data_IF_463132799751
#
_entry.id   IF_463132799751
#
_cell.length_a   1.000
_cell.length_b   1.000
_cell.length_c   1.000
_cell.angle_alpha   90.00
_cell.angle_beta   90.00
_cell.angle_gamma   90.00
#
_symmetry.space_group_name_H-M   'P 1'
#
loop_
_entity.id
_entity.type
_entity.pdbx_description
1 polymer ?
#
# COMPACT_ATOMS: atom_id res chain seq x y z
N UNK A 1 -20.47 -2.96 -69.12
CA UNK A 1 -20.77 -3.14 -67.74
C UNK A 1 -19.84 -3.34 -66.88
N UNK A 2 -18.93 -4.14 -66.60
CA UNK A 2 -17.48 -4.10 -66.10
C UNK A 2 -16.88 -2.97 -65.49
N UNK A 3 -16.14 -2.05 -66.01
CA UNK A 3 -15.31 -1.22 -66.23
C UNK A 3 -16.04 -0.11 -65.28
N UNK A 4 -17.46 0.33 -65.02
CA UNK A 4 -18.01 0.64 -64.57
C UNK A 4 -18.18 0.35 -63.16
N UNK A 5 -18.43 -0.83 -62.86
CA UNK A 5 -18.76 -1.62 -61.84
C UNK A 5 -16.97 -1.40 -60.86
N UNK A 6 -16.24 -1.49 -61.75
CA UNK A 6 -14.85 -1.61 -61.74
C UNK A 6 -14.00 -0.34 -60.83
N UNK A 7 -14.74 0.81 -61.73
CA UNK A 7 -14.27 2.17 -61.25
C UNK A 7 -14.52 2.45 -59.82
N UNK A 8 -16.07 2.00 -60.04
CA UNK A 8 -16.96 2.20 -58.18
C UNK A 8 -16.11 1.61 -57.01
N UNK A 9 -16.08 -0.07 -57.45
CA UNK A 9 -15.37 -0.44 -56.57
C UNK A 9 -14.33 -0.02 -56.04
N UNK A 10 -13.25 0.66 -57.15
CA UNK A 10 -11.71 0.94 -56.91
C UNK A 10 -12.10 2.44 -56.16
N UNK A 11 -13.34 3.05 -56.48
CA UNK A 11 -13.16 4.55 -55.02
C UNK A 11 -13.96 4.17 -53.90
N UNK A 12 -14.61 3.26 -53.71
CA UNK A 12 -15.13 2.71 -52.42
C UNK A 12 -13.82 2.25 -52.06
N UNK A 13 -13.28 1.72 -52.10
CA UNK A 13 -11.92 0.94 -51.77
C UNK A 13 -11.01 2.23 -51.04
N UNK A 14 -10.74 3.38 -51.80
CA UNK A 14 -10.04 4.28 -51.57
C UNK A 14 -11.16 5.48 -50.46
N UNK A 15 -12.18 5.38 -50.49
CA UNK A 15 -12.79 5.66 -49.64
C UNK A 15 -12.90 5.27 -48.23
N UNK A 16 -12.90 4.25 -48.40
CA UNK A 16 -12.87 3.63 -47.15
C UNK A 16 -11.17 3.66 -46.33
N UNK A 17 -9.96 3.47 -47.38
CA UNK A 17 -8.88 3.15 -46.86
C UNK A 17 -8.33 5.06 -46.45
N UNK A 18 -9.05 5.97 -46.68
CA UNK A 18 -9.21 7.47 -46.63
C UNK A 18 -9.72 7.57 -45.45
N UNK A 19 -10.75 7.22 -45.14
CA UNK A 19 -11.92 6.83 -43.55
C UNK A 19 -10.82 6.45 -43.04
N UNK A 20 -10.39 4.92 -42.87
CA UNK A 20 -9.93 4.63 -41.77
C UNK A 20 -8.27 5.10 -41.42
N UNK A 21 -8.07 5.73 -42.28
CA UNK A 21 -6.32 6.73 -42.05
C UNK A 21 -6.63 7.98 -41.48
N UNK A 22 -7.89 8.52 -41.69
CA UNK A 22 -8.19 9.70 -40.87
C UNK A 22 -8.68 9.14 -39.43
N UNK A 23 -9.30 7.85 -39.49
CA UNK A 23 -9.80 7.63 -38.02
C UNK A 23 -8.63 7.32 -37.14
N UNK A 24 -7.42 6.26 -38.04
CA UNK A 24 -6.07 5.92 -37.00
C UNK A 24 -5.11 7.49 -36.85
N UNK A 25 -5.56 8.05 -37.34
CA UNK A 25 -4.39 9.48 -36.99
C UNK A 25 -4.86 10.38 -35.93
N UNK A 26 -6.82 10.14 -36.00
CA UNK A 26 -7.71 10.43 -34.72
C UNK A 26 -6.93 10.08 -33.70
N UNK A 27 -7.34 8.69 -33.69
CA UNK A 27 -6.89 7.57 -32.28
C UNK A 27 -5.42 7.92 -31.97
N UNK A 28 -4.45 7.77 -32.91
CA UNK A 28 -2.99 8.35 -32.62
C UNK A 28 -3.17 9.32 -31.59
N UNK A 29 -3.31 10.29 -32.52
CA UNK A 29 -3.45 11.78 -31.38
C UNK A 29 -4.11 11.85 -30.06
N UNK A 30 -5.39 11.36 -30.07
CA UNK A 30 -5.75 11.11 -28.57
C UNK A 30 -4.66 10.42 -27.93
N UNK A 31 -4.12 8.76 -28.09
CA UNK A 31 -3.30 8.13 -27.80
C UNK A 31 -1.78 8.74 -27.05
N UNK A 32 -1.24 10.22 -27.98
CA UNK A 32 -0.17 10.94 -27.65
C UNK A 32 -0.12 11.77 -26.55
N UNK A 33 -1.87 12.34 -26.81
CA UNK A 33 -2.15 13.25 -25.49
C UNK A 33 -2.50 12.67 -24.46
N UNK A 34 -3.03 11.62 -24.58
CA UNK A 34 -2.94 11.05 -23.55
C UNK A 34 -2.15 10.78 -22.45
N UNK A 35 -1.37 10.37 -23.04
CA UNK A 35 0.39 9.53 -22.55
C UNK A 35 0.90 10.74 -22.08
N UNK A 36 0.79 12.02 -22.73
CA UNK A 36 1.36 13.33 -22.40
C UNK A 36 0.77 14.11 -20.73
N UNK A 37 -0.64 13.78 -20.68
CA UNK A 37 -1.09 13.88 -19.44
C UNK A 37 -1.00 12.56 -18.30
N UNK A 38 -1.19 11.46 -18.78
CA UNK A 38 -0.30 10.38 -17.66
C UNK A 38 0.98 11.07 -17.20
N UNK A 39 2.02 11.80 -17.73
CA UNK A 39 3.39 12.08 -16.71
C UNK A 39 2.93 13.07 -16.14
N UNK A 40 2.22 14.24 -16.93
CA UNK A 40 1.94 15.38 -15.61
C UNK A 40 1.16 14.92 -14.81
N UNK A 41 0.04 13.86 -14.33
CA UNK A 41 -0.43 13.30 -13.23
C UNK A 41 0.43 12.67 -12.63
N UNK A 42 1.96 12.29 -13.42
CA UNK A 42 2.66 11.54 -12.14
C UNK A 42 3.28 12.60 -11.47
N UNK A 43 3.57 13.71 -12.12
CA UNK A 43 4.34 15.06 -11.80
C UNK A 43 3.73 15.54 -10.61
N UNK A 44 2.01 15.54 -10.80
CA UNK A 44 1.80 15.89 -9.77
C UNK A 44 1.22 15.06 -8.41
N UNK A 45 0.95 13.89 -8.78
CA UNK A 45 1.19 13.11 -7.78
C UNK A 45 2.80 13.15 -6.65
N UNK A 46 3.34 13.02 -7.17
CA UNK A 46 5.27 13.40 -6.92
C UNK A 46 5.28 14.66 -5.91
N UNK A 47 4.89 15.58 -6.31
CA UNK A 47 4.88 16.96 -6.07
C UNK A 47 4.09 16.33 -4.46
N UNK A 48 2.51 16.09 -4.47
CA UNK A 48 2.00 15.68 -3.60
C UNK A 48 2.59 15.03 -2.15
N UNK A 49 3.16 13.63 -2.67
CA UNK A 49 3.87 13.14 -1.70
C UNK A 49 4.88 13.35 -1.23
N UNK A 50 5.77 14.26 -1.73
CA UNK A 50 7.10 14.73 -1.51
C UNK A 50 6.66 15.57 -0.54
N UNK A 51 5.65 16.65 -0.31
CA UNK A 51 4.94 17.62 0.59
C UNK A 51 4.53 16.60 2.26
N UNK A 52 4.17 15.69 1.91
CA UNK A 52 3.60 14.57 2.87
C UNK A 52 4.54 14.95 4.18
N UNK A 53 5.77 15.01 3.78
CA UNK A 53 6.48 14.82 5.23
C UNK A 53 6.82 16.46 5.86
N UNK A 54 6.46 17.24 5.48
CA UNK A 54 6.20 18.55 5.64
C UNK A 54 5.29 18.97 6.39
N UNK A 55 3.99 18.62 5.91
CA UNK A 55 2.73 18.33 6.27
C UNK A 55 2.48 17.52 7.34
N UNK A 56 3.15 16.41 7.88
CA UNK A 56 3.70 15.53 8.81
C UNK A 56 4.25 16.31 10.07
N UNK A 57 5.22 16.58 9.40
CA UNK A 57 6.29 17.19 10.88
C UNK A 57 5.68 18.55 11.52
N UNK A 58 4.88 19.70 10.47
CA UNK A 58 4.18 20.70 10.98
C UNK A 58 2.65 20.33 11.50
N UNK A 59 2.68 19.09 11.72
CA UNK A 59 1.25 18.60 12.18
C UNK A 59 1.85 18.92 13.49
N UNK A 60 0.67 19.53 14.20
CA UNK A 60 1.05 19.71 16.16
C UNK A 60 -0.67 19.39 16.72
N UNK A 61 -1.32 19.53 16.09
CA UNK A 61 -3.15 19.08 16.45
C UNK A 61 -2.94 17.53 17.07
N UNK A 62 -2.52 16.71 15.73
CA UNK A 62 -2.72 15.43 16.28
C UNK A 62 -1.90 14.72 16.36
N UNK A 63 -1.82 13.50 17.31
CA UNK A 63 -0.89 12.54 17.82
C UNK A 63 -0.91 11.58 16.51
N UNK A 64 0.07 12.29 15.66
CA UNK A 64 0.78 11.72 14.45
C UNK A 64 2.04 11.05 14.97
N UNK A 65 2.41 10.40 15.91
CA UNK A 65 3.81 10.29 16.21
C UNK A 65 4.30 8.63 15.57
N UNK A 66 3.60 8.07 14.87
CA UNK A 66 3.98 6.52 14.26
C UNK A 66 4.71 7.19 12.64
N UNK A 67 3.31 8.30 12.29
CA UNK A 67 4.01 8.65 10.74
C UNK A 67 5.40 9.73 11.01
N UNK A 68 5.59 10.05 11.87
CA UNK A 68 6.89 11.06 12.02
C UNK A 68 7.64 10.42 12.07
N UNK A 69 7.87 8.90 12.14
CA UNK A 69 8.89 7.94 12.49
C UNK A 69 8.92 7.72 10.98
N UNK A 70 8.64 7.74 10.05
CA UNK A 70 8.41 7.03 8.54
C UNK A 70 9.10 8.35 7.81
N UNK A 71 10.50 8.69 7.93
CA UNK A 71 11.26 9.40 6.98
C UNK A 71 12.02 8.56 6.00
N UNK A 72 12.53 7.28 5.66
CA UNK A 72 13.30 6.46 5.05
C UNK A 72 12.66 4.73 5.60
N UNK A 73 13.36 4.07 4.28
CA UNK A 73 13.09 2.64 4.42
C UNK A 73 13.08 1.90 5.77
N UNK A 74 12.27 1.39 5.65
CA UNK A 74 11.37 0.63 7.10
C UNK A 74 10.61 -0.45 6.87
N UNK A 75 10.45 -1.26 8.20
CA UNK A 75 9.24 -1.76 7.99
C UNK A 75 8.18 -1.50 8.61
N UNK A 76 7.02 -1.59 8.61
CA UNK A 76 5.95 -0.81 9.23
C UNK A 76 5.12 -2.78 10.12
N UNK A 77 5.03 -2.91 10.75
CA UNK A 77 4.05 -3.88 11.84
C UNK A 77 2.88 -3.25 11.96
N UNK A 78 1.59 -3.68 11.35
CA UNK A 78 0.37 -3.35 11.97
C UNK A 78 -0.86 -4.67 12.44
N UNK A 79 -1.10 -4.31 13.73
CA UNK A 79 -2.67 -5.32 14.48
C UNK A 79 -3.45 -4.39 14.68
N UNK A 80 -4.46 -4.97 14.35
CA UNK A 80 -5.80 -4.45 15.55
C UNK A 80 -6.56 -5.37 16.50
N UNK A 81 -6.48 -4.59 17.57
CA UNK A 81 -7.27 -4.80 18.63
C UNK A 81 -8.60 -5.16 18.68
N UNK A 82 -9.29 -5.98 17.89
CA UNK A 82 -10.66 -5.62 18.10
C UNK A 82 -11.41 -4.82 19.37
N UNK A 83 -11.28 -5.64 20.52
CA UNK A 83 -11.66 -5.30 22.01
C UNK A 83 -11.51 -3.29 22.44
N UNK A 84 -10.51 -3.49 22.17
CA UNK A 84 -10.17 -2.15 22.44
C UNK A 84 -10.46 -0.71 21.37
N UNK A 85 -10.25 -1.44 19.89
CA UNK A 85 -10.64 -1.19 18.82
C UNK A 85 -9.49 0.35 18.29
N UNK A 86 -8.36 -0.68 18.96
CA UNK A 86 -6.95 0.09 18.32
C UNK A 86 -6.17 -0.41 17.53
N UNK A 87 -5.51 0.20 16.74
CA UNK A 87 -4.43 -0.18 15.59
C UNK A 87 -3.03 0.08 16.33
N UNK A 88 -2.47 -1.00 16.06
CA UNK A 88 -0.94 -0.31 17.17
C UNK A 88 -0.03 -1.00 15.91
N UNK A 89 1.07 0.17 15.58
CA UNK A 89 2.07 0.11 14.91
C UNK A 89 3.25 -0.19 15.23
N UNK A 90 3.91 -1.00 14.90
CA UNK A 90 5.72 -0.85 15.51
C UNK A 90 6.27 -0.62 13.93
N UNK A 91 7.11 0.43 14.13
CA UNK A 91 8.42 1.39 12.86
C UNK A 91 9.38 0.36 13.40
N UNK A 92 9.81 -0.26 12.58
CA UNK A 92 11.45 -0.17 12.22
C UNK A 92 12.33 0.26 10.86
N UNK A 93 13.12 1.77 11.52
CA UNK A 93 14.27 2.12 10.39
C UNK A 93 14.98 1.30 10.00
N UNK A 94 15.05 1.18 8.57
CA UNK A 94 16.07 0.51 8.38
C UNK A 94 17.90 0.89 8.54
N UNK A 95 17.67 2.11 8.95
CA UNK A 95 18.97 2.61 9.78
C UNK A 95 19.01 2.57 11.02
N UNK A 96 18.74 1.78 12.15
CA UNK A 96 19.05 1.06 12.99
C UNK A 96 19.93 -0.23 12.78
N UNK A 97 19.49 -1.10 11.62
CA UNK A 97 20.67 -2.10 11.68
C UNK A 97 20.63 -2.58 10.10
N UNK A 98 20.92 -2.09 9.02
CA UNK A 98 20.60 -2.12 7.78
C UNK A 98 21.26 -3.99 7.48
N UNK A 99 22.07 -4.82 8.23
CA UNK A 99 22.27 -6.10 7.54
C UNK A 99 21.28 -7.15 8.33
N UNK A 100 20.47 -6.24 9.22
CA UNK A 100 19.26 -7.14 10.19
C UNK A 100 18.07 -7.20 9.30
N UNK A 101 17.76 -5.50 8.54
CA UNK A 101 16.75 -4.98 8.14
C UNK A 101 16.64 -6.10 6.73
N UNK A 102 18.21 -6.46 6.07
CA UNK A 102 18.07 -6.94 4.73
C UNK A 102 17.95 -8.71 5.42
N UNK A 103 18.45 -9.38 5.92
CA UNK A 103 17.89 -9.94 6.79
C UNK A 103 16.28 -10.50 6.68
N UNK A 104 15.56 -9.68 8.12
CA UNK A 104 14.58 -9.86 7.97
C UNK A 104 13.60 -9.65 6.38
N UNK A 105 13.97 -8.95 5.58
CA UNK A 105 13.19 -8.69 4.52
C UNK A 105 13.06 -10.02 3.76
N UNK A 106 14.31 -10.63 3.64
CA UNK A 106 14.65 -12.04 2.41
C UNK A 106 13.98 -13.02 3.86
N UNK A 107 14.03 -13.30 4.86
CA UNK A 107 12.84 -14.02 5.47
C UNK A 107 11.40 -14.05 5.47
N UNK A 108 11.03 -13.18 5.52
CA UNK A 108 9.82 -12.49 5.46
C UNK A 108 9.51 -13.04 3.75
N UNK A 109 10.59 -12.62 3.21
CA UNK A 109 9.47 -13.09 1.37
C UNK A 109 9.64 -14.31 1.48
N UNK A 110 10.25 -15.26 2.04
CA UNK A 110 10.97 -16.72 1.78
C UNK A 110 9.76 -17.52 2.75
N UNK A 111 8.79 -17.53 3.41
CA UNK A 111 7.96 -17.33 4.39
C UNK A 111 7.23 -17.58 3.74
N UNK A 112 6.95 -16.18 3.37
CA UNK A 112 5.32 -15.37 2.25
C UNK A 112 5.17 -16.48 1.23
N UNK A 113 6.41 -16.66 0.27
CA UNK A 113 6.54 -17.62 -1.40
C UNK A 113 5.94 -18.69 -0.90
N UNK A 114 5.78 -19.18 0.27
CA UNK A 114 4.91 -20.96 0.72
C UNK A 114 3.81 -20.88 0.84
N UNK A 115 2.97 -19.35 1.13
CA UNK A 115 1.75 -18.93 1.04
C UNK A 115 1.38 -19.85 2.50
N UNK A 116 1.07 -20.94 2.75
CA UNK A 116 0.65 -21.32 3.82
C UNK A 116 1.88 -22.68 4.87
N UNK A 117 2.00 -21.69 6.28
CA UNK A 117 3.03 -22.58 6.78
C UNK A 117 2.11 -23.38 8.40
N UNK A 118 2.32 -25.10 8.41
CA UNK A 118 1.54 -25.48 9.10
C UNK A 118 2.69 -25.43 10.65
N UNK A 119 1.64 -25.58 11.86
CA UNK A 119 2.39 -25.75 12.66
C UNK A 119 3.36 -26.78 13.18
N UNK A 120 3.31 -28.21 12.40
CA UNK A 120 4.00 -29.33 12.36
C UNK A 120 5.63 -28.83 11.47
N UNK A 121 5.58 -27.75 10.82
CA UNK A 121 6.65 -27.36 10.88
C UNK A 121 7.52 -26.39 11.38
N UNK A 122 8.16 -27.15 12.23
CA UNK A 122 8.27 -26.27 13.58
C UNK A 122 8.98 -25.24 13.52
N UNK A 123 10.29 -25.03 12.66
CA UNK A 123 11.44 -24.47 12.50
C UNK A 123 10.72 -23.40 11.47
N UNK A 124 10.27 -23.67 10.36
CA UNK A 124 8.97 -22.15 9.64
C UNK A 124 8.04 -21.37 10.27
N UNK A 125 7.17 -22.03 10.97
CA UNK A 125 6.70 -21.79 12.33
C UNK A 125 7.31 -21.07 13.37
N UNK A 126 8.43 -21.24 13.44
CA UNK A 126 8.93 -20.74 14.65
C UNK A 126 9.32 -19.08 14.14
N UNK A 127 9.64 -19.24 12.91
CA UNK A 127 10.30 -18.34 12.08
C UNK A 127 9.19 -17.34 12.00
N UNK A 128 7.90 -17.75 11.22
CA UNK A 128 6.68 -16.85 11.54
C UNK A 128 6.35 -16.08 12.85
N UNK A 129 6.33 -16.70 14.10
CA UNK A 129 6.42 -15.92 15.31
C UNK A 129 7.60 -14.94 15.69
N UNK A 130 8.68 -15.01 15.18
CA UNK A 130 10.05 -14.15 15.46
C UNK A 130 9.70 -12.92 14.47
N UNK A 131 9.25 -13.12 13.16
CA UNK A 131 8.60 -12.32 12.48
C UNK A 131 7.33 -11.61 13.37
N UNK A 132 6.14 -11.99 13.43
CA UNK A 132 5.07 -11.40 14.29
C UNK A 132 5.79 -10.93 15.72
N UNK A 133 7.02 -11.24 16.13
CA UNK A 133 7.71 -10.64 17.57
C UNK A 133 8.38 -9.33 17.13
N UNK A 134 8.02 -8.56 16.18
CA UNK A 134 9.20 -7.38 15.94
C UNK A 134 8.96 -6.28 17.33
N UNK A 135 8.09 -6.87 18.30
CA UNK A 135 8.34 -6.32 19.42
C UNK A 135 9.50 -6.48 20.42
N UNK A 136 10.55 -7.24 20.24
CA UNK A 136 11.57 -7.71 21.20
C UNK A 136 12.75 -6.91 20.68
N UNK A 137 12.34 -6.07 20.16
CA UNK A 137 13.63 -5.06 19.44
C UNK A 137 13.55 -3.47 20.74
N UNK A 138 12.38 -3.51 21.66
CA UNK A 138 12.93 -1.82 22.09
C UNK A 138 12.01 -0.73 21.31
N UNK A 139 11.28 -1.05 20.07
CA UNK A 139 10.79 -0.52 19.35
C UNK A 139 9.84 0.44 20.08
N UNK A 140 9.56 1.74 19.46
CA UNK A 140 8.47 2.72 20.34
C UNK A 140 7.04 2.09 19.48
N UNK A 141 6.30 1.93 20.17
CA UNK A 141 4.44 1.39 19.50
C UNK A 141 3.40 2.33 19.82
N UNK A 142 3.32 2.55 18.53
CA UNK A 142 2.32 3.74 18.07
C UNK A 142 1.06 3.07 18.38
N UNK A 143 -0.27 3.40 19.12
CA UNK A 143 -1.20 3.18 19.04
C UNK A 143 -2.28 4.26 18.76
N UNK A 144 -3.40 4.14 17.70
CA UNK A 144 -4.42 5.08 17.74
C UNK A 144 -5.94 3.99 17.52
N UNK A 145 -6.86 4.86 18.35
CA UNK A 145 -8.47 4.40 18.39
C UNK A 145 -8.45 4.17 17.22
N UNK A 146 -9.00 3.60 16.29
CA UNK A 146 -10.27 3.83 15.21
C UNK A 146 -11.74 2.78 15.30
N UNK A 147 -12.49 3.07 15.81
CA UNK A 147 -13.98 2.72 15.89
C UNK A 147 -14.85 2.73 14.77
N UNK A 148 -14.47 3.16 14.03
CA UNK A 148 -15.39 3.44 12.48
C UNK A 148 -14.39 3.15 10.77
N UNK A 149 -15.10 2.74 10.01
CA UNK A 149 -14.52 1.65 8.74
C UNK A 149 -13.41 3.63 8.23
N UNK A 150 -12.55 3.20 7.75
CA UNK A 150 -11.61 4.32 7.48
C UNK A 150 -12.24 4.27 5.86
N UNK A 151 -12.56 5.90 5.80
CA UNK A 151 -13.52 6.39 4.40
C UNK A 151 -12.02 6.50 3.35
N UNK A 152 -11.77 6.33 2.29
CA UNK A 152 -10.98 5.98 1.66
C UNK A 152 -11.04 7.55 0.78
N UNK A 153 -9.98 8.36 1.43
CA UNK A 153 -9.71 9.45 0.94
C UNK A 153 -8.39 10.20 0.17
N UNK A 154 -8.02 9.87 -1.49
CA UNK A 154 -6.80 9.98 -2.15
C UNK A 154 -6.66 11.35 -1.32
N UNK A 155 -4.98 11.64 -2.06
CA UNK A 155 -4.45 13.50 -2.35
C UNK A 155 -5.46 13.43 -3.40
N UNK A 156 -5.94 14.91 -3.32
CA UNK A 156 -6.45 15.17 -3.96
C UNK A 156 -4.94 16.55 -4.81
N UNK A 157 -4.94 15.88 -6.19
CA UNK A 157 -3.98 17.13 -7.11
C UNK A 157 -4.90 16.56 -8.47
N UNK A 158 -4.44 17.96 -9.14
CA UNK A 158 -5.03 18.27 -10.09
C UNK A 158 -5.12 17.37 -11.17
N UNK A 159 -6.16 16.68 -11.57
CA UNK A 159 -5.94 15.80 -13.16
C UNK A 159 -7.47 15.67 -13.25
N UNK A 160 -7.73 15.39 -14.68
CA UNK A 160 -8.78 15.02 -15.76
C UNK A 160 -8.80 13.72 -15.21
N UNK A 161 -10.20 13.24 -16.05
CA UNK A 161 -10.50 11.62 -15.95
C UNK A 161 -10.11 11.09 -17.36
N UNK A 162 -9.44 11.69 -18.29
CA UNK A 162 -9.03 11.25 -19.28
C UNK A 162 -6.95 10.83 -18.46
N UNK A 163 -6.72 11.38 -17.67
CA UNK A 163 -5.76 11.25 -16.77
C UNK A 163 -5.68 9.60 -16.18
N UNK A 164 -6.75 9.45 -15.38
CA UNK A 164 -7.04 8.40 -14.57
C UNK A 164 -7.27 7.20 -15.54
N UNK A 165 -7.53 7.05 -16.78
CA UNK A 165 -7.65 5.98 -17.92
C UNK A 165 -6.31 5.62 -18.40
N UNK A 166 -5.57 6.74 -19.11
CA UNK A 166 -4.10 6.43 -19.23
C UNK A 166 -2.99 6.11 -18.28
N UNK A 167 -3.41 6.78 -17.37
CA UNK A 167 -2.27 6.58 -15.84
C UNK A 167 -2.36 4.78 -15.64
N UNK A 168 -3.72 4.42 -15.89
CA UNK A 168 -4.48 2.74 -15.31
C UNK A 168 -3.46 2.40 -16.51
N UNK A 169 -3.97 2.63 -18.35
CA UNK A 169 -3.18 2.00 -18.84
C UNK A 169 -1.54 1.69 -19.10
N UNK A 170 -1.11 2.72 -18.66
CA UNK A 170 0.52 2.77 -18.36
C UNK A 170 0.78 2.04 -17.26
N UNK A 171 -0.02 1.71 -16.27
CA UNK A 171 0.31 1.54 -14.84
C UNK A 171 1.48 2.68 -14.37
N UNK A 172 0.85 3.69 -14.72
CA UNK A 172 1.87 4.98 -14.10
C UNK A 172 2.36 5.01 -12.49
N UNK A 173 3.29 6.10 -12.20
CA UNK A 173 3.69 5.97 -10.93
C UNK A 173 2.84 6.80 -9.50
N UNK A 174 1.46 7.39 -10.59
CA UNK A 174 0.90 8.04 -9.85
C UNK A 174 -0.28 6.99 -9.49
N UNK A 175 -0.51 6.25 -10.55
CA UNK A 175 -1.82 5.33 -10.21
C UNK A 175 -0.32 3.76 -9.17
N UNK A 176 0.27 3.77 -8.94
CA UNK A 176 0.95 2.82 -8.04
C UNK A 176 0.61 3.34 -6.88
N UNK A 177 1.28 4.53 -6.74
CA UNK A 177 1.05 5.21 -5.27
C UNK A 177 -0.26 5.49 -4.65
N UNK A 178 -1.32 5.50 -5.63
CA UNK A 178 -2.51 5.59 -4.96
C UNK A 178 -3.10 3.95 -4.76
N UNK A 179 -2.70 3.15 -5.67
CA UNK A 179 -3.07 1.87 -5.41
C UNK A 179 -2.52 1.22 -3.89
N UNK A 180 -1.08 1.65 -3.92
CA UNK A 180 -0.41 1.22 -2.27
C UNK A 180 -1.08 1.91 -1.07
N UNK A 181 -1.54 3.02 -1.53
CA UNK A 181 -2.45 3.56 -0.20
C UNK A 181 -3.78 3.29 -0.36
N UNK A 182 -4.21 3.37 -0.92
CA UNK A 182 -6.01 1.93 -0.77
C UNK A 182 -5.41 0.85 -0.73
N UNK A 183 -4.76 -0.18 -1.08
CA UNK A 183 -4.12 -1.35 -0.22
C UNK A 183 -3.80 -1.62 1.19
N UNK A 184 -3.07 0.00 2.03
CA UNK A 184 -3.05 -0.03 2.79
C UNK A 184 -4.69 0.19 3.54
N UNK A 185 -5.18 1.38 3.63
CA UNK A 185 -6.71 1.20 4.02
C UNK A 185 -7.61 0.41 3.51
N UNK A 186 -7.65 -0.34 2.73
CA UNK A 186 -8.49 -1.85 2.65
C UNK A 186 -8.17 -2.93 3.58
N UNK A 187 -6.80 -2.58 3.45
CA UNK A 187 -6.01 -3.85 4.27
C UNK A 187 -6.71 -3.67 6.25
N UNK A 188 -6.13 -2.13 6.33
CA UNK A 188 -6.86 -1.90 7.55
C UNK A 188 -8.27 -2.31 8.00
N UNK A 189 -9.03 -2.04 6.86
CA UNK A 189 -10.96 -1.96 7.30
C UNK A 189 -10.82 -3.29 7.05
N UNK A 190 -10.33 -4.26 6.54
CA UNK A 190 -10.22 -5.82 6.60
C UNK A 190 -10.13 -6.19 7.86
N UNK A 191 -8.78 -6.08 8.43
CA UNK A 191 -8.31 -6.09 9.86
C UNK A 191 -9.58 -5.69 11.15
N UNK A 192 -10.12 -5.16 10.55
CA UNK A 192 -11.86 -4.08 11.66
C UNK A 192 -12.37 -5.26 11.36
N UNK A 193 -12.76 -5.89 10.51
CA UNK A 193 -14.18 -6.77 9.93
C UNK A 193 -13.82 -8.18 10.76
N UNK A 194 -12.42 -8.46 10.78
CA UNK A 194 -12.30 -10.14 10.45
C UNK A 194 -12.25 -10.26 11.81
N UNK A 195 -12.77 -11.79 12.54
CA UNK A 195 -12.58 -12.15 13.80
C UNK A 195 -11.25 -12.76 14.46
N UNK A 196 -10.86 -12.86 12.85
CA UNK A 196 -9.43 -13.62 13.04
C UNK A 196 -8.34 -12.43 13.10
N UNK A 197 -7.41 -12.73 14.20
CA UNK A 197 -6.04 -12.34 14.31
C UNK A 197 -5.45 -12.36 12.82
N UNK A 198 -5.18 -10.57 12.07
CA UNK A 198 -4.36 -10.60 11.26
C UNK A 198 -3.42 -9.55 10.99
N UNK A 199 -2.33 -9.56 11.18
CA UNK A 199 -1.21 -8.67 11.21
C UNK A 199 -1.08 -8.08 9.89
N UNK A 200 -0.50 -7.20 9.24
CA UNK A 200 -0.42 -6.38 8.59
C UNK A 200 1.49 -6.53 8.07
N UNK A 201 2.30 -6.84 7.78
CA UNK A 201 3.32 -6.21 7.75
C UNK A 201 4.32 -5.40 5.85
N UNK A 202 4.44 -4.19 6.43
CA UNK A 202 4.46 -3.72 5.22
C UNK A 202 6.25 -3.52 5.26
N UNK A 203 6.71 -3.64 4.00
CA UNK A 203 8.46 -3.19 3.83
C UNK A 203 8.55 -2.32 3.09
N UNK A 204 8.48 -0.58 3.51
CA UNK A 204 8.44 -0.02 2.37
C UNK A 204 10.35 0.34 2.16
N UNK A 205 10.68 0.82 0.80
CA UNK A 205 11.88 1.31 0.56
C UNK A 205 11.22 2.63 -0.69
N UNK A 206 12.24 3.12 -1.21
CA UNK A 206 12.46 4.36 -1.95
C UNK A 206 11.40 3.90 -3.18
N UNK A 207 11.17 2.99 -3.54
CA UNK A 207 10.71 2.35 -5.24
C UNK A 207 9.71 1.29 -4.69
N UNK A 208 9.76 0.65 -3.89
CA UNK A 208 9.02 -0.64 -4.02
C UNK A 208 8.51 -0.24 -2.16
N UNK A 209 6.93 -1.38 -2.43
CA UNK A 209 6.46 -0.97 -1.15
C UNK A 209 5.98 -2.38 -1.14
N UNK A 210 6.34 -3.23 -0.32
CA UNK A 210 5.77 -4.82 -0.21
C UNK A 210 4.65 -5.28 1.04
N UNK A 211 3.52 -5.72 0.66
CA UNK A 211 2.47 -5.99 1.83
C UNK A 211 2.60 -7.52 2.41
N UNK A 212 2.84 -8.05 3.28
CA UNK A 212 2.65 -9.55 3.70
C UNK A 212 1.32 -9.45 5.30
N UNK A 213 -0.01 -9.94 4.28
CA UNK A 213 -0.93 -10.11 5.88
C UNK A 213 -0.62 -11.47 5.69
N UNK A 214 -0.70 -11.79 7.13
CA UNK A 214 -0.26 -13.00 7.63
C UNK A 214 -2.02 -12.78 8.76
N UNK A 215 -2.53 -14.31 8.60
CA UNK A 215 -3.75 -14.58 9.11
C UNK A 215 -3.01 -15.63 9.86
N UNK A 216 -3.52 -15.50 11.08
CA UNK A 216 -3.57 -17.04 11.89
C UNK A 216 -4.63 -18.02 11.70
N UNK A 217 -4.86 -18.72 12.06
CA UNK A 217 -6.32 -19.79 11.51
C UNK A 217 -5.74 -21.11 12.30
N UNK A 218 -6.86 -21.64 13.19
CA UNK A 218 -7.39 -22.94 13.78
C UNK A 218 -8.48 -23.61 13.09
N UNK A 219 -7.86 -24.77 12.75
CA UNK A 219 -8.70 -25.56 11.60
C UNK A 219 -9.15 -26.81 12.49
N UNK A 220 -10.66 -26.51 13.10
CA UNK A 220 -11.14 -27.80 13.73
C UNK A 220 -11.24 -28.99 13.63
N UNK A 221 -11.25 -29.40 12.11
CA UNK A 221 -11.52 -30.17 11.03
C UNK A 221 -11.09 -32.07 11.85
N UNK A 222 -9.30 -31.83 11.53
CA UNK A 222 -8.73 -32.59 11.84
C UNK A 222 -7.45 -32.23 13.04
N UNK A 223 -7.84 -32.05 14.35
CA UNK A 223 -7.10 -32.11 15.30
C UNK A 223 -6.46 -31.28 15.61
N UNK A 224 -7.25 -29.78 15.77
CA UNK A 224 -6.81 -28.71 16.15
C UNK A 224 -5.36 -28.09 14.99
N UNK A 225 -5.32 -27.99 13.73
CA UNK A 225 -4.40 -27.92 12.72
C UNK A 225 -4.35 -25.94 12.70
N UNK A 226 -3.69 -25.66 13.62
CA UNK A 226 -2.96 -24.30 13.85
C UNK A 226 -2.01 -24.06 12.60
N UNK A 227 -2.44 -22.51 11.74
CA UNK A 227 -1.96 -22.95 10.33
C UNK A 227 -1.28 -20.88 10.48
N UNK A 228 -0.54 -20.43 9.74
CA UNK A 228 -0.52 -19.22 8.97
C UNK A 228 -0.77 -19.13 7.37
N UNK A 229 -1.60 -18.10 7.19
CA UNK A 229 -1.51 -17.87 5.84
C UNK A 229 -1.19 -16.69 4.88
N UNK A 230 -0.75 -16.17 4.37
CA UNK A 230 0.52 -15.09 2.97
C UNK A 230 -0.25 -14.87 2.80
N UNK A 231 -0.96 -13.59 2.21
CA UNK A 231 -1.74 -13.01 1.03
C UNK A 231 -0.15 -11.82 0.85
N UNK A 232 0.44 -11.51 -0.13
CA UNK A 232 1.47 -10.27 -0.74
C UNK A 232 0.73 -9.45 -1.54
N UNK A 233 1.23 -8.27 -1.74
CA UNK A 233 0.54 -7.31 -2.48
C UNK A 233 2.23 -6.40 -2.84
N UNK A 234 2.97 -5.97 -4.25
CA UNK A 234 3.37 -5.51 -4.64
C UNK A 234 3.34 -4.48 -5.07
N UNK A 235 4.26 -3.14 -4.96
CA UNK A 235 3.56 -1.99 -5.77
C UNK A 235 5.19 -1.68 -5.65
N UNK A 236 5.45 -0.49 -7.11
CA UNK A 236 6.55 -0.51 -7.95
C UNK A 236 6.66 0.94 -8.19
N UNK A 237 7.56 2.18 -8.20
CA UNK A 237 7.38 3.10 -8.96
C UNK A 237 8.15 3.17 -9.73
N UNK A 238 8.45 3.65 -10.95
CA UNK A 238 9.68 3.62 -11.83
C UNK A 238 10.65 4.66 -11.72
N UNK A 239 11.92 4.48 -12.14
CA UNK A 239 13.38 5.20 -11.74
C UNK A 239 13.50 6.52 -12.67
N UNK A 240 12.28 7.73 -11.98
CA UNK A 240 12.69 8.92 -12.45
C UNK A 240 13.45 10.11 -11.49
N UNK A 241 14.30 10.80 -11.71
CA UNK A 241 14.85 11.90 -11.07
C UNK A 241 13.39 12.69 -9.98
N UNK A 242 12.84 11.73 -9.61
CA UNK A 242 11.46 12.69 -8.85
C UNK A 242 11.77 12.00 -7.12
N UNK A 243 11.61 12.76 -6.52
CA UNK A 243 11.93 12.89 -5.18
C UNK A 243 10.71 12.30 -3.88
N UNK A 244 9.41 11.84 -4.45
CA UNK A 244 8.82 11.24 -3.71
C UNK A 244 8.71 10.03 -3.76
N UNK A 245 8.84 9.13 -2.92
CA UNK A 245 9.29 7.81 -2.46
C UNK A 245 8.29 6.88 -2.14
N UNK A 246 8.11 5.63 -2.53
CA UNK A 246 6.72 4.91 -1.51
C UNK A 246 7.25 4.79 0.24
N UNK A 247 7.97 4.96 0.52
CA UNK A 247 7.74 5.99 1.74
C UNK A 247 7.50 6.89 2.05
N UNK A 248 6.97 8.02 1.37
CA UNK A 248 6.13 9.03 1.44
C UNK A 248 4.39 8.56 1.15
N UNK A 249 4.41 7.50 0.73
CA UNK A 249 3.08 7.36 0.54
C UNK A 249 2.72 6.43 1.73
N UNK A 250 3.44 5.81 2.34
CA UNK A 250 3.55 4.95 4.04
C UNK A 250 3.10 6.20 4.85
N UNK A 251 4.28 6.84 4.73
CA UNK A 251 3.83 7.92 5.95
C UNK A 251 2.52 8.70 5.73
N UNK A 252 2.09 8.89 4.33
CA UNK A 252 0.77 9.72 4.19
C UNK A 252 -0.34 8.69 4.70
N UNK A 253 -0.49 7.23 4.38
CA UNK A 253 -0.99 6.27 4.92
C UNK A 253 -1.20 6.46 6.43
N UNK A 254 -0.05 6.31 7.00
CA UNK A 254 0.16 5.96 8.58
C UNK A 254 -0.46 7.35 9.31
N UNK A 255 0.04 8.62 8.62
CA UNK A 255 -0.76 9.91 8.95
C UNK A 255 -2.29 9.96 8.95
N UNK A 256 -2.53 9.70 7.50
CA UNK A 256 -4.21 9.47 7.27
C UNK A 256 -4.96 8.45 8.69
N UNK A 257 -4.61 7.22 9.16
CA UNK A 257 -5.10 6.57 9.72
C UNK A 257 -4.86 7.42 11.57
N UNK A 258 -4.11 7.66 11.64
CA UNK A 258 -3.68 8.24 13.06
C UNK A 258 -4.49 9.94 13.22
N UNK A 259 -5.07 10.51 11.66
CA UNK A 259 -6.20 11.49 11.85
C UNK A 259 -7.61 10.89 11.49
N UNK A 260 -7.59 9.69 11.84
CA UNK A 260 -9.04 9.35 11.51
C UNK A 260 -9.19 8.78 12.91
N UNK A 261 -8.24 8.40 13.65
CA UNK A 261 -8.73 7.98 15.27
C UNK A 261 -9.07 8.98 15.66
N UNK A 262 -9.87 9.01 16.61
CA UNK A 262 -11.10 10.34 16.98
C UNK A 262 -10.32 11.48 17.61
N UNK A 263 -10.67 12.47 17.12
CA UNK A 263 -10.32 13.87 17.59
C UNK A 263 -10.95 14.05 18.77
N UNK A 264 -10.45 13.40 19.99
CA UNK A 264 -10.36 13.65 21.26
C UNK A 264 -9.17 14.56 21.58
N UNK A 265 -9.52 15.67 21.72
CA UNK A 265 -8.57 17.15 22.58
C UNK A 265 -7.81 15.81 23.41
N UNK A 266 -6.36 15.92 23.39
CA UNK A 266 -5.41 15.39 24.65
C UNK A 266 -6.39 15.78 25.99
N UNK A 267 -6.26 14.41 27.08
CA UNK A 267 -6.58 14.51 28.69
C UNK A 267 -5.22 13.49 28.71
N UNK A 268 -4.19 13.92 28.91
CA UNK A 268 -3.00 13.17 29.26
C UNK A 268 -3.16 12.49 31.01
N UNK A 269 -3.07 11.24 30.99
CA UNK A 269 -3.08 10.75 32.56
C UNK A 269 -2.38 9.76 31.78
N UNK A 270 -1.20 9.39 32.43
CA UNK A 270 -0.08 8.40 32.41
C UNK A 270 -0.98 7.54 33.22
N UNK A 271 -1.26 6.03 32.79
CA UNK A 271 -1.33 4.89 33.79
C UNK A 271 -0.14 4.18 32.89
N UNK A 272 1.11 3.99 33.64
CA UNK A 272 1.98 2.91 33.40
C UNK A 272 1.06 2.04 34.21
N UNK A 273 0.88 0.56 33.58
CA UNK A 273 0.33 -0.49 33.93
C UNK A 273 0.69 -1.60 33.46
N UNK A 274 1.76 -2.56 34.54
CA UNK A 274 2.00 -3.86 33.84
C UNK A 274 0.94 -4.85 33.94
N UNK A 275 0.47 -5.34 32.65
CA UNK A 275 0.29 -6.70 32.74
C UNK A 275 1.10 -7.31 31.56
N UNK A 276 1.70 -8.22 32.17
CA UNK A 276 1.94 -9.51 31.57
C UNK A 276 1.27 -10.76 31.58
N UNK A 277 0.44 -11.17 29.98
CA UNK A 277 -0.27 -11.99 29.71
C UNK A 277 -0.02 -12.84 28.75
N UNK A 278 0.02 -13.90 29.36
CA UNK A 278 0.65 -15.15 29.02
C UNK A 278 -0.17 -15.83 27.56
N UNK A 279 0.62 -16.01 26.43
CA UNK A 279 0.54 -17.07 25.28
C UNK A 279 0.76 -18.16 25.65
N UNK A 280 -0.55 -18.97 25.88
CA UNK A 280 -0.52 -20.47 25.75
C UNK A 280 -1.47 -20.92 24.46
#
# INVERSE_FOLDING_TARGET
MSEISEKIQKRRKIIAASVIAVVLAVFLGFFIWGWGHSYCADEAAYKAYCEVNDLVLSETKYNVSGAKKIVDSCFLKIVYDIEKKHFRFNILPRGLSADTFDEKKKHIKELADKGKILAKETDEYNRVLKILDLTSDGLDIHICEVDKELKHKKIDYKHNFVDDFFCCLRGSDATQMNNAFEGLIVSCNEMMEKKTSVCLIIVAEEKQMNFYQIQSSNEKKDGNKRFFTFKTHDYMIGDKKNKATMVNVLQYGVYFVEKFAKQKPHDVTNESDHEVSNWD
#
